data_IF_722018623793
#
_entry.id   IF_722018623793
#
_cell.length_a   1.000
_cell.length_b   1.000
_cell.length_c   1.000
_cell.angle_alpha   90.00
_cell.angle_beta   90.00
_cell.angle_gamma   90.00
#
_symmetry.space_group_name_H-M   'P 1'
#
loop_
_entity.id
_entity.type
_entity.pdbx_description
1 polymer ?
#
# COMPACT_ATOMS: atom_id res chain seq x y z
N UNK A 1 -2.03 -14.29 12.13
CA UNK A 1 -1.14 -13.52 11.00
C UNK A 1 -2.54 -13.04 9.82
N UNK A 2 -3.23 -12.07 9.92
CA UNK A 2 -4.95 -11.86 9.20
C UNK A 2 -3.78 -11.37 7.73
N UNK A 3 -5.07 -11.33 6.54
CA UNK A 3 -5.04 -10.70 5.34
C UNK A 3 -4.24 -9.41 5.70
N UNK A 4 -5.07 -8.45 6.59
CA UNK A 4 -4.44 -7.67 6.70
C UNK A 4 -3.37 -7.11 7.03
N UNK A 5 -2.79 -7.90 8.43
CA UNK A 5 -1.36 -7.48 8.53
C UNK A 5 -0.35 -8.05 7.74
N UNK A 6 -0.77 -8.92 6.87
CA UNK A 6 0.20 -9.61 5.25
C UNK A 6 0.39 -8.44 4.79
N UNK A 7 -0.79 -7.59 4.05
CA UNK A 7 -1.22 -6.37 3.23
C UNK A 7 -0.08 -5.45 4.02
N UNK A 8 -0.62 -5.17 5.32
CA UNK A 8 0.44 -4.00 5.54
C UNK A 8 1.93 -4.50 6.02
N UNK A 9 2.81 -5.35 6.64
CA UNK A 9 3.84 -5.56 6.34
C UNK A 9 4.56 -5.35 4.94
N UNK A 10 3.68 -6.10 3.69
CA UNK A 10 4.22 -5.99 2.18
C UNK A 10 3.91 -4.36 1.57
N UNK A 11 3.32 -3.65 2.46
CA UNK A 11 2.80 -1.94 2.32
C UNK A 11 4.13 -1.28 3.08
N UNK A 12 4.96 -1.62 4.26
CA UNK A 12 5.97 -0.59 4.62
C UNK A 12 7.05 -0.94 4.08
N UNK A 13 7.40 -3.14 3.83
CA UNK A 13 8.17 -3.51 2.87
C UNK A 13 9.13 -2.74 1.61
N UNK A 14 7.91 -2.75 0.33
CA UNK A 14 7.97 -1.84 -0.61
C UNK A 14 8.40 -0.31 -0.28
N UNK A 15 7.25 0.15 0.62
CA UNK A 15 7.94 1.40 1.21
C UNK A 15 8.93 2.01 1.56
N UNK A 16 9.80 1.07 2.04
CA UNK A 16 10.84 1.45 2.14
C UNK A 16 11.67 1.01 1.24
N UNK A 17 11.64 -0.01 0.35
CA UNK A 17 12.94 -0.31 -0.94
C UNK A 17 12.30 1.04 -1.90
N UNK A 18 11.12 1.31 -1.79
CA UNK A 18 10.82 2.49 -3.06
C UNK A 18 11.97 3.88 -2.03
N UNK A 19 11.73 3.90 -0.90
CA UNK A 19 12.90 5.31 -0.57
C UNK A 19 14.05 5.15 -0.72
N UNK A 20 14.86 3.92 -0.18
CA UNK A 20 15.85 3.70 -0.36
C UNK A 20 16.12 3.66 -1.44
N UNK A 21 15.54 2.88 -3.24
CA UNK A 21 15.45 3.46 -4.72
C UNK A 21 16.14 4.79 -5.10
N UNK A 22 14.97 5.60 -4.38
CA UNK A 22 14.56 7.02 -4.39
C UNK A 22 16.23 7.82 -3.89
N UNK A 23 16.73 7.80 -2.64
CA UNK A 23 17.26 8.18 -2.25
C UNK A 23 18.96 7.78 -3.64
N UNK A 24 19.15 6.65 -3.44
CA UNK A 24 20.33 6.09 -4.33
C UNK A 24 19.97 7.12 -6.32
N UNK A 25 18.69 6.63 -6.74
CA UNK A 25 18.74 7.54 -7.50
C UNK A 25 17.42 7.58 -8.03
N UNK A 26 16.94 8.95 -7.88
CA UNK A 26 15.34 9.43 -8.22
C UNK A 26 14.83 9.43 -9.60
N UNK A 27 15.75 9.09 -10.54
CA UNK A 27 15.21 8.46 -11.93
C UNK A 27 15.28 7.42 -12.27
N UNK A 28 15.68 6.43 -11.80
CA UNK A 28 15.31 5.20 -12.22
C UNK A 28 14.63 4.71 -11.77
N UNK A 29 14.21 4.25 -13.34
CA UNK A 29 13.12 3.50 -13.92
C UNK A 29 12.21 2.21 -12.25
N UNK A 30 12.95 1.88 -11.46
CA UNK A 30 12.81 0.76 -10.79
C UNK A 30 11.86 1.89 -9.07
N UNK A 31 12.22 2.97 -9.07
CA UNK A 31 11.24 3.85 -8.58
C UNK A 31 9.96 3.95 -8.84
N UNK A 32 9.65 4.30 -9.99
CA UNK A 32 8.37 3.99 -10.75
C UNK A 32 7.95 2.83 -10.54
N UNK A 33 8.48 1.60 -10.83
CA UNK A 33 7.88 0.08 -10.60
C UNK A 33 7.52 -0.05 -9.32
N UNK A 34 8.72 0.26 -8.04
CA UNK A 34 8.10 0.32 -6.44
C UNK A 34 7.14 1.43 -6.13
N UNK A 35 6.51 2.60 -6.59
CA UNK A 35 5.46 3.31 -6.48
C UNK A 35 4.05 2.62 -7.22
N UNK A 36 3.86 2.16 -8.36
CA UNK A 36 2.97 1.38 -8.69
C UNK A 36 2.72 0.06 -7.81
N UNK A 37 3.92 -0.40 -7.41
CA UNK A 37 3.48 -1.71 -6.43
C UNK A 37 3.18 -1.21 -5.37
N UNK A 38 3.31 -0.10 -4.81
CA UNK A 38 2.84 0.46 -3.66
C UNK A 38 1.18 0.89 -3.69
N UNK A 39 1.46 1.55 -4.34
CA UNK A 39 -0.23 1.93 -5.09
C UNK A 39 -1.12 0.84 -5.00
N UNK A 40 -0.70 -0.47 -5.68
CA UNK A 40 -1.70 -1.85 -5.68
C UNK A 40 -1.95 -2.16 -4.40
N UNK A 41 -0.75 -2.39 -3.47
CA UNK A 41 -0.67 -3.07 -2.17
C UNK A 41 -1.64 -2.03 -1.46
N UNK A 42 -1.81 -1.02 -1.57
CA UNK A 42 -2.51 0.16 -0.80
C UNK A 42 -3.70 0.07 -1.03
N UNK A 43 -4.23 0.05 -2.22
CA UNK A 43 -5.46 -0.21 -2.44
C UNK A 43 -6.38 -1.83 -2.69
N UNK A 44 -5.32 -2.75 -2.51
CA UNK A 44 -5.79 -3.96 -1.60
C UNK A 44 -6.04 -3.84 -0.29
N UNK A 45 -5.20 -3.43 0.51
CA UNK A 45 -5.59 -3.01 1.80
C UNK A 45 -6.36 -2.42 2.03
N UNK A 46 -6.26 -1.17 1.49
CA UNK A 46 -8.27 -0.46 1.42
C UNK A 46 -9.17 -1.59 1.49
N UNK A 47 -9.38 -1.79 0.65
CA UNK A 47 -10.16 -3.33 -0.27
C UNK A 47 -10.41 -4.41 1.37
N UNK A 48 -9.31 -5.07 2.17
CA UNK A 48 -9.45 -6.11 2.84
C UNK A 48 -10.09 -5.30 4.02
N UNK A 49 -9.59 -3.81 4.05
CA UNK A 49 -10.23 -3.09 5.95
C UNK A 49 -11.65 -2.79 5.31
N UNK A 50 -12.17 -2.64 4.19
CA UNK A 50 -13.37 -2.44 4.05
C UNK A 50 -14.22 -3.65 3.88
N UNK A 51 -13.87 -4.76 3.65
CA UNK A 51 -14.53 -6.11 3.39
C UNK A 51 -14.66 -6.41 4.47
N UNK A 52 -14.24 -6.33 6.00
CA UNK A 52 -14.28 -6.12 7.52
C UNK A 52 -15.66 -5.37 7.53
N UNK A 53 -16.56 -5.85 8.01
CA UNK A 53 -18.13 -4.78 7.80
C UNK A 53 -18.07 -4.48 9.77
N UNK A 54 -17.54 -2.71 9.60
CA UNK A 54 -18.07 -2.36 10.82
C UNK A 54 -19.20 -1.44 10.41
N UNK A 55 -20.27 -1.49 10.00
CA UNK A 55 -21.59 -0.83 10.20
C UNK A 55 -20.96 0.72 9.30
N UNK A 56 -22.29 0.45 8.15
CA UNK A 56 -23.27 1.58 7.27
C UNK A 56 -22.66 2.65 8.76
N UNK A 57 -22.63 3.78 8.48
CA UNK A 57 -23.18 5.47 9.06
C UNK A 57 -22.16 5.97 7.76
N UNK A 58 -22.93 6.78 7.18
CA UNK A 58 -22.63 8.39 6.84
C UNK A 58 -21.52 8.11 5.33
N UNK A 59 -21.63 7.98 4.18
CA UNK A 59 -21.98 9.42 3.15
C UNK A 59 -23.58 9.62 2.54
N UNK A 60 -23.64 10.26 3.59
CA UNK A 60 -24.51 11.75 2.80
C UNK A 60 -23.86 12.86 3.22
N UNK A 61 -22.86 13.04 1.69
CA UNK A 61 -22.65 14.40 1.32
C UNK A 61 -22.35 14.43 -0.06
#
# INVERSE_FOLDING_TARGET
MTKVDKLNQQVEATRREMYAAYEQNPNDPYVLQLSQSLDHLLNELTHALNEHPRNNISRNL
#
